data_IF_047450896273
#
_entry.id   IF_047450896273
#
_cell.length_a   1.000
_cell.length_b   1.000
_cell.length_c   1.000
_cell.angle_alpha   90.00
_cell.angle_beta   90.00
_cell.angle_gamma   90.00
#
_symmetry.space_group_name_H-M   'P 1'
#
loop_
_entity.id
_entity.type
_entity.pdbx_description
1 polymer ?
#
# COMPACT_ATOMS: atom_id res chain seq x y z
N UNK A 1 -5.27 1.71 -20.48
CA UNK A 1 -4.46 2.42 -19.52
C UNK A 1 -4.59 3.95 -20.01
N UNK A 2 -5.24 5.10 -19.18
CA UNK A 2 -5.24 6.08 -19.53
C UNK A 2 -4.03 6.51 -19.19
N UNK A 3 -3.92 7.89 -20.21
CA UNK A 3 -2.60 9.07 -20.26
C UNK A 3 -3.29 10.41 -19.90
N UNK A 4 -4.17 10.35 -18.86
CA UNK A 4 -4.44 11.78 -18.55
C UNK A 4 -3.34 12.25 -18.03
N UNK A 5 -2.85 13.52 -17.73
CA UNK A 5 -2.34 14.14 -17.05
C UNK A 5 -2.56 14.40 -15.57
N UNK A 6 -1.26 13.98 -14.80
CA UNK A 6 -2.14 14.01 -12.99
C UNK A 6 -1.83 15.47 -12.59
N UNK A 7 -2.60 15.76 -11.81
CA UNK A 7 -2.84 17.45 -11.00
C UNK A 7 -2.34 17.24 -9.89
N UNK A 8 -0.78 17.05 -9.59
CA UNK A 8 -0.09 16.51 -8.22
C UNK A 8 0.20 18.06 -7.44
N UNK A 9 -0.45 19.07 -7.65
CA UNK A 9 -0.37 20.26 -7.55
C UNK A 9 -0.74 20.48 -5.46
N UNK A 10 -1.47 19.62 -5.52
CA UNK A 10 -1.88 19.28 -4.27
C UNK A 10 -1.47 18.57 -2.77
N UNK A 11 -0.04 17.99 -3.69
CA UNK A 11 0.98 17.43 -2.49
C UNK A 11 1.74 18.21 -1.84
N UNK A 12 0.92 18.10 -0.04
CA UNK A 12 1.80 19.43 0.43
C UNK A 12 2.39 18.70 1.77
N UNK A 13 2.56 17.20 2.01
CA UNK A 13 2.97 16.71 2.96
C UNK A 13 2.80 16.76 4.44
N UNK A 14 2.09 16.18 4.71
CA UNK A 14 1.14 16.10 6.22
C UNK A 14 2.52 16.85 7.38
N UNK A 15 3.09 16.83 7.36
CA UNK A 15 4.02 17.52 8.46
C UNK A 15 4.61 18.91 8.07
N UNK A 16 4.85 20.12 8.75
CA UNK A 16 6.01 21.28 8.37
C UNK A 16 7.33 20.91 8.58
N UNK A 17 7.76 20.89 7.77
CA UNK A 17 9.24 19.87 7.25
C UNK A 17 10.27 21.14 8.04
N UNK A 18 11.36 21.38 8.47
CA UNK A 18 12.38 22.12 8.93
C UNK A 18 13.19 22.51 7.57
N UNK A 19 13.24 21.62 6.70
CA UNK A 19 14.25 21.58 5.40
C UNK A 19 12.99 21.54 4.17
N UNK A 20 12.47 22.75 4.02
CA UNK A 20 11.51 23.12 2.73
C UNK A 20 12.20 22.79 1.15
N UNK A 21 13.37 22.73 1.11
CA UNK A 21 14.30 22.49 -0.43
C UNK A 21 13.69 20.88 -0.44
N UNK A 22 14.49 19.52 0.73
CA UNK A 22 14.57 18.48 0.04
C UNK A 22 13.03 18.01 -0.38
N UNK A 23 11.73 18.67 0.52
CA UNK A 23 10.53 18.50 0.11
C UNK A 23 10.32 18.83 -1.57
N UNK A 24 10.70 19.94 -1.39
CA UNK A 24 10.22 20.37 -3.01
C UNK A 24 10.90 19.64 -4.07
N UNK A 25 12.58 19.37 -3.53
CA UNK A 25 12.69 18.24 -4.79
C UNK A 25 12.03 17.09 -5.04
N UNK A 26 11.75 16.05 -3.90
CA UNK A 26 10.96 15.18 -3.75
C UNK A 26 9.64 15.00 -4.35
N UNK A 27 9.06 16.45 -4.12
CA UNK A 27 7.75 16.44 -4.68
C UNK A 27 8.12 16.71 -6.26
N UNK A 28 9.12 17.38 -7.21
CA UNK A 28 9.53 17.57 -8.23
C UNK A 28 9.90 16.48 -9.28
N UNK A 29 10.40 15.38 -8.40
CA UNK A 29 10.85 14.15 -8.65
C UNK A 29 9.33 13.44 -8.89
N UNK A 30 8.73 13.30 -8.10
CA UNK A 30 7.19 12.37 -7.92
C UNK A 30 6.58 12.82 -8.98
N UNK A 31 6.13 14.30 -9.26
CA UNK A 31 5.60 15.30 -9.80
C UNK A 31 5.66 14.95 -11.50
N UNK A 32 7.25 14.25 -11.96
CA UNK A 32 7.71 13.96 -13.32
C UNK A 32 7.61 12.72 -13.37
N UNK A 33 8.28 12.23 -12.48
CA UNK A 33 8.22 10.67 -12.76
C UNK A 33 6.55 9.65 -13.42
N UNK A 34 5.65 10.31 -12.63
CA UNK A 34 4.45 9.40 -12.07
C UNK A 34 3.62 10.02 -13.55
N UNK A 35 3.98 10.87 -14.46
CA UNK A 35 3.55 11.35 -15.71
C UNK A 35 3.37 10.16 -16.87
N UNK A 36 2.66 10.14 -17.70
CA UNK A 36 2.80 9.29 -18.50
C UNK A 36 3.41 9.52 -19.67
N UNK A 37 4.17 10.55 -20.10
CA UNK A 37 4.96 10.99 -20.99
C UNK A 37 6.34 12.01 -20.31
N UNK A 38 6.09 11.48 -19.10
CA UNK A 38 7.32 12.08 -18.12
C UNK A 38 9.08 11.60 -18.77
N UNK A 39 10.16 13.14 -19.23
CA UNK A 39 11.36 12.91 -19.37
C UNK A 39 11.96 12.06 -18.37
N UNK A 40 11.89 11.81 -17.54
CA UNK A 40 12.18 11.40 -16.21
C UNK A 40 12.26 9.44 -15.99
N UNK A 41 12.60 8.54 -16.40
CA UNK A 41 12.61 7.43 -16.69
C UNK A 41 12.57 6.92 -14.68
N UNK A 42 12.00 6.29 -14.48
CA UNK A 42 11.76 5.34 -13.39
C UNK A 42 13.29 4.94 -12.37
N UNK A 43 14.24 4.30 -13.10
CA UNK A 43 15.59 4.05 -12.97
C UNK A 43 16.32 5.54 -12.67
N UNK A 44 15.95 6.51 -13.35
CA UNK A 44 16.51 7.90 -13.31
C UNK A 44 16.23 8.53 -11.93
N UNK A 45 15.08 8.57 -11.57
CA UNK A 45 14.20 8.77 -10.67
C UNK A 45 14.75 8.09 -9.25
N UNK A 46 15.23 7.00 -9.22
CA UNK A 46 15.34 6.17 -8.44
C UNK A 46 17.28 6.53 -8.09
N UNK A 47 17.83 6.70 -9.04
CA UNK A 47 19.11 7.58 -8.48
C UNK A 47 18.97 8.70 -8.18
N UNK A 48 18.26 9.61 -8.32
CA UNK A 48 18.26 10.68 -8.01
C UNK A 48 17.84 10.90 -6.79
N UNK A 49 16.90 9.97 -5.96
CA UNK A 49 16.38 10.14 -4.77
C UNK A 49 17.15 9.17 -4.14
N UNK A 50 18.36 8.20 -4.41
CA UNK A 50 18.94 7.65 -3.87
C UNK A 50 20.34 8.68 -3.42
N UNK A 51 20.42 9.55 -4.56
CA UNK A 51 21.56 10.87 -4.43
C UNK A 51 21.33 12.32 -3.38
N UNK A 52 19.93 12.38 -3.09
CA UNK A 52 19.40 12.89 -2.03
C UNK A 52 19.25 12.31 -0.60
N UNK A 53 19.65 10.91 -0.28
CA UNK A 53 19.44 10.08 0.72
C UNK A 53 20.76 10.85 1.54
N UNK A 54 20.34 10.94 2.70
CA UNK A 54 21.60 11.14 3.53
C UNK A 54 22.65 10.21 3.44
N UNK A 55 23.62 10.19 2.88
CA UNK A 55 24.77 9.20 2.97
C UNK A 55 25.89 8.91 4.11
N UNK A 56 26.06 8.32 4.51
CA UNK A 56 27.71 8.39 4.85
C UNK A 56 28.21 7.89 4.09
N UNK A 57 29.03 9.31 3.70
CA UNK A 57 30.15 9.27 3.33
C UNK A 57 31.34 9.16 3.87
N UNK A 58 31.86 8.39 3.54
CA UNK A 58 33.12 7.37 4.26
C UNK A 58 33.82 8.73 5.35
N UNK A 59 33.45 8.63 6.26
CA UNK A 59 34.14 8.72 7.50
C UNK A 59 34.70 7.85 8.18
N UNK A 60 36.05 7.04 7.15
CA UNK A 60 36.48 5.65 7.82
C UNK A 60 37.49 6.12 9.03
N UNK A 61 37.23 6.53 10.02
CA UNK A 61 38.00 6.99 11.07
C UNK A 61 37.41 8.16 12.50
N UNK A 62 35.92 7.85 12.29
CA UNK A 62 34.90 8.53 13.51
C UNK A 62 34.20 7.96 14.24
N UNK A 63 34.37 7.13 15.14
CA UNK A 63 33.23 6.42 16.42
C UNK A 63 31.38 6.67 15.91
N UNK A 64 31.25 5.85 17.14
CA UNK A 64 29.85 5.67 17.15
C UNK A 64 29.46 7.08 17.65
N UNK A 65 29.96 7.87 18.13
CA UNK A 65 28.79 9.16 18.10
C UNK A 65 28.39 10.38 17.05
N UNK A 66 28.94 10.06 15.51
CA UNK A 66 28.31 10.51 14.46
C UNK A 66 27.15 9.64 13.66
N UNK A 67 27.11 8.35 13.93
CA UNK A 67 26.41 7.33 13.73
C UNK A 67 24.93 8.22 14.36
N UNK A 68 24.70 8.04 15.64
CA UNK A 68 24.07 8.44 16.44
C UNK A 68 23.08 9.75 16.13
N UNK A 69 24.29 11.28 15.60
CA UNK A 69 23.59 11.99 14.64
C UNK A 69 22.86 12.32 13.55
N UNK A 70 23.19 11.36 12.70
CA UNK A 70 22.40 10.89 11.15
C UNK A 70 21.41 10.20 11.39
N UNK A 71 21.01 8.93 12.08
CA UNK A 71 19.96 8.31 12.38
C UNK A 71 18.38 9.50 12.22
N UNK A 72 18.34 10.38 13.11
CA UNK A 72 17.29 11.08 12.62
C UNK A 72 17.26 12.02 11.46
N UNK A 73 17.90 12.09 10.74
CA UNK A 73 18.43 12.65 9.29
C UNK A 73 18.06 12.08 8.35
N UNK A 74 18.32 10.76 8.18
CA UNK A 74 17.63 9.38 7.55
C UNK A 74 16.54 9.19 7.55
N UNK A 75 15.96 8.66 8.95
CA UNK A 75 14.40 8.65 9.42
C UNK A 75 13.82 9.72 8.82
N UNK A 76 13.77 11.01 8.90
CA UNK A 76 13.13 12.02 8.58
C UNK A 76 13.26 11.98 6.79
N UNK A 77 13.88 11.88 6.40
CA UNK A 77 14.31 11.81 4.94
C UNK A 77 13.34 10.65 4.53
N UNK A 78 13.36 9.49 4.99
CA UNK A 78 12.76 7.68 4.58
C UNK A 78 10.95 8.55 4.99
N UNK A 79 10.95 9.27 6.02
CA UNK A 79 9.62 9.70 6.74
C UNK A 79 8.70 10.78 5.04
N UNK A 80 9.52 11.58 5.29
CA UNK A 80 9.17 12.61 3.88
C UNK A 80 8.90 11.92 2.43
N UNK A 81 9.59 10.97 1.87
CA UNK A 81 9.69 9.88 0.72
C UNK A 81 8.38 9.70 0.94
N UNK A 82 8.40 9.01 1.83
CA UNK A 82 7.03 7.70 2.18
C UNK A 82 5.67 8.51 1.97
N UNK A 83 5.74 9.81 2.87
CA UNK A 83 4.45 10.57 3.36
C UNK A 83 4.17 11.01 1.52
N UNK A 84 4.88 11.70 1.12
CA UNK A 84 4.61 12.44 -0.62
C UNK A 84 4.64 11.41 -1.42
N UNK A 85 4.57 10.08 -1.55
CA UNK A 85 4.65 8.87 -2.61
C UNK A 85 3.27 8.59 -2.39
N UNK A 86 2.73 8.58 -0.96
CA UNK A 86 1.54 8.29 -0.81
C UNK A 86 0.47 9.33 -0.94
N UNK A 87 0.61 10.32 -0.36
CA UNK A 87 -0.38 11.42 -1.41
C UNK A 87 0.21 11.56 -2.32
N UNK A 88 0.74 11.66 -3.51
CA UNK A 88 0.94 11.07 -4.71
C UNK A 88 0.08 10.60 -5.00
N UNK A 89 0.10 9.43 -4.85
CA UNK A 89 -0.66 7.98 -4.72
C UNK A 89 -2.20 8.09 -4.74
N UNK A 90 -2.59 9.04 -3.94
CA UNK A 90 -3.63 9.33 -3.74
C UNK A 90 -4.77 10.36 -4.87
N UNK A 91 -3.85 10.76 -5.72
CA UNK A 91 -4.14 11.28 -6.89
C UNK A 91 -4.24 10.43 -7.78
N UNK A 92 -3.36 9.58 -8.18
CA UNK A 92 -3.11 8.28 -9.23
C UNK A 92 -4.61 7.57 -9.56
N UNK A 93 -5.67 7.48 -10.20
CA UNK A 93 -6.60 7.25 -10.40
C UNK A 93 -6.08 5.62 -10.72
N UNK A 94 -7.05 4.53 -10.70
CA UNK A 94 -6.52 2.90 -10.61
C UNK A 94 -5.74 2.92 -12.28
N UNK A 95 -6.22 3.13 -12.53
CA UNK A 95 -6.08 2.56 -14.61
C UNK A 95 -4.86 3.72 -15.44
N UNK A 96 -3.85 4.61 -14.32
CA UNK A 96 -3.17 5.40 -14.84
C UNK A 96 -1.74 4.86 -14.98
N UNK A 97 -0.87 5.05 -15.28
CA UNK A 97 0.32 4.54 -15.91
C UNK A 97 1.02 4.84 -14.39
N UNK A 98 0.72 6.09 -14.01
CA UNK A 98 1.63 6.80 -12.96
C UNK A 98 1.72 5.23 -11.46
N UNK A 99 0.80 4.62 -11.51
CA UNK A 99 0.62 3.07 -10.59
C UNK A 99 2.07 2.31 -11.32
N UNK A 100 1.64 1.76 -12.16
CA UNK A 100 3.15 1.03 -13.02
C UNK A 100 4.49 2.11 -13.09
N UNK A 101 4.73 3.15 -13.41
CA UNK A 101 5.94 3.79 -13.02
C UNK A 101 6.45 3.77 -11.40
N UNK A 102 5.42 4.35 -10.71
CA UNK A 102 5.87 4.63 -9.41
C UNK A 102 6.31 3.22 -8.77
N UNK A 103 6.05 1.78 -9.30
CA UNK A 103 6.52 0.45 -8.60
C UNK A 103 7.71 0.09 -9.25
N UNK A 104 7.81 0.76 -10.84
CA UNK A 104 9.38 0.23 -11.32
C UNK A 104 10.47 1.48 -10.42
N UNK A 105 9.94 2.63 -10.10
CA UNK A 105 10.73 3.40 -9.81
C UNK A 105 11.28 2.59 -8.12
N UNK A 106 10.11 2.23 -7.41
CA UNK A 106 10.59 1.55 -6.30
C UNK A 106 11.44 -0.04 -6.20
N UNK A 107 11.07 -0.25 -7.56
CA UNK A 107 12.15 -1.64 -7.70
C UNK A 107 13.34 -1.19 -8.29
N UNK A 108 13.29 -0.05 -8.84
CA UNK A 108 14.85 0.81 -9.45
C UNK A 108 15.58 1.11 -8.43
N UNK A 109 14.63 1.50 -7.26
CA UNK A 109 15.56 1.54 -6.03
C UNK A 109 15.76 0.76 -5.05
N UNK A 110 15.22 -0.53 -5.42
CA UNK A 110 15.30 -1.86 -4.47
C UNK A 110 17.36 -2.55 -4.93
N UNK A 111 17.34 -2.25 -6.56
CA UNK A 111 18.52 -2.70 -7.47
C UNK A 111 19.48 -1.77 -7.01
N UNK A 112 19.66 -0.38 -6.34
CA UNK A 112 20.60 -0.01 -5.79
C UNK A 112 21.35 -0.39 -4.60
N UNK A 113 22.49 -0.61 -5.34
CA UNK A 113 23.86 -1.59 -3.84
C UNK A 113 24.41 -0.69 -2.77
N UNK A 114 23.37 0.26 -2.63
CA UNK A 114 24.13 1.59 -1.69
C UNK A 114 23.36 1.01 -0.73
N UNK A 115 24.10 -0.03 0.40
CA UNK A 115 23.51 0.67 2.25
C UNK A 115 23.40 1.52 2.44
N UNK A 116 21.85 2.45 3.01
CA UNK A 116 22.09 3.68 3.52
C UNK A 116 23.01 3.59 5.03
N UNK A 117 23.39 2.26 5.23
CA UNK A 117 24.92 2.29 6.59
C UNK A 117 24.56 2.90 7.55
N UNK A 118 22.79 3.09 8.37
CA UNK A 118 22.56 3.02 9.44
C UNK A 118 22.18 1.51 9.64
N UNK A 119 22.02 1.26 11.15
CA UNK A 119 21.90 0.12 11.52
C UNK A 119 20.81 0.93 12.88
N UNK A 120 19.18 0.75 12.69
CA UNK A 120 18.51 1.77 13.50
C UNK A 120 18.42 0.58 14.68
N UNK A 121 17.08 0.91 15.57
CA UNK A 121 16.22 -0.12 16.24
C UNK A 121 15.67 -1.16 15.70
N UNK A 122 15.41 -0.58 14.36
CA UNK A 122 14.80 -1.64 13.51
C UNK A 122 15.30 -2.94 12.55
N UNK A 123 16.62 -2.44 12.86
CA UNK A 123 17.78 -3.11 11.47
C UNK A 123 18.45 -2.27 10.90
N UNK A 124 19.06 -2.59 9.87
CA UNK A 124 19.62 -2.04 8.61
C UNK A 124 18.56 -1.33 7.74
N UNK A 125 19.17 0.14 7.93
CA UNK A 125 17.98 0.38 6.51
C UNK A 125 18.75 0.55 4.93
N UNK A 126 18.18 -0.29 4.41
CA UNK A 126 18.86 -0.59 2.71
C UNK A 126 17.77 -1.01 1.96
N UNK A 127 17.79 -0.13 0.83
CA UNK A 127 16.78 0.21 -0.40
C UNK A 127 16.32 -1.39 -0.73
N UNK A 128 16.97 -2.62 -0.71
CA UNK A 128 16.51 -3.41 -1.28
C UNK A 128 15.37 -4.09 -0.21
N UNK A 129 15.15 -3.51 1.01
CA UNK A 129 14.11 -3.96 1.45
C UNK A 129 12.98 -2.50 1.68
N UNK A 130 13.01 -1.47 1.47
CA UNK A 130 12.38 -0.39 0.96
C UNK A 130 11.66 0.09 2.65
N UNK A 131 12.94 0.81 3.51
CA UNK A 131 13.17 0.60 4.43
C UNK A 131 12.04 1.38 4.94
N UNK A 132 11.36 0.48 5.93
CA UNK A 132 10.06 1.54 6.94
C UNK A 132 8.79 1.82 5.84
N UNK A 133 8.84 1.34 4.90
CA UNK A 133 7.73 1.40 3.46
C UNK A 133 6.49 1.04 4.25
N UNK A 134 6.40 -0.26 4.49
CA UNK A 134 5.33 -1.00 4.74
C UNK A 134 4.56 -0.53 6.10
N UNK A 135 5.70 -0.07 7.11
CA UNK A 135 5.46 0.97 8.43
C UNK A 135 4.67 1.89 8.00
N UNK A 136 5.21 2.78 7.17
CA UNK A 136 4.51 3.81 6.88
C UNK A 136 3.28 4.47 6.08
N UNK A 137 3.23 2.91 5.30
CA UNK A 137 2.19 2.72 4.66
C UNK A 137 0.66 2.44 5.81
N UNK A 138 1.54 1.34 6.74
CA UNK A 138 0.33 1.11 8.12
C UNK A 138 0.05 2.17 8.77
N UNK A 139 0.89 3.06 9.62
CA UNK A 139 0.58 3.99 10.02
C UNK A 139 -0.36 5.27 9.30
N UNK A 140 0.01 5.54 8.11
CA UNK A 140 -0.53 6.47 7.35
C UNK A 140 -2.28 6.03 6.97
N UNK A 141 -1.93 4.84 6.37
CA UNK A 141 -3.65 4.22 5.65
C UNK A 141 -4.45 3.63 6.90
N UNK A 142 -3.95 3.22 8.41
CA UNK A 142 -4.69 2.81 8.98
C UNK A 142 -5.02 3.24 10.63
N UNK A 143 -4.66 4.89 10.49
CA UNK A 143 -4.61 5.58 11.77
C UNK A 143 -5.93 6.38 11.23
N UNK A 144 -6.58 6.45 10.49
CA UNK A 144 -7.37 7.22 9.48
C UNK A 144 -8.84 7.38 10.27
N UNK A 145 -9.35 8.23 11.02
CA UNK A 145 -10.39 8.71 12.01
C UNK A 145 -11.05 10.05 10.93
N UNK A 146 -10.86 10.49 10.21
CA UNK A 146 -11.60 11.71 9.41
C UNK A 146 -12.66 11.12 8.35
N UNK A 147 -13.31 12.45 7.75
CA UNK A 147 -13.87 12.20 6.58
C UNK A 147 -13.19 11.81 5.60
N UNK A 148 -12.96 10.74 4.81
CA UNK A 148 -11.90 10.39 3.72
C UNK A 148 -12.61 10.75 2.62
N UNK A 149 -11.71 11.00 1.49
CA UNK A 149 -12.16 10.93 0.21
C UNK A 149 -12.33 9.46 -0.72
N UNK A 150 -13.36 8.73 -0.61
CA UNK A 150 -13.13 7.67 -0.94
C UNK A 150 -12.51 7.26 -2.64
N UNK A 151 -12.55 8.32 -3.17
CA UNK A 151 -11.30 8.16 -4.84
C UNK A 151 -9.94 7.74 -4.04
N UNK A 152 -9.48 9.15 -3.14
CA UNK A 152 -8.54 9.36 -3.09
C UNK A 152 -7.73 7.65 -1.66
N UNK A 153 -8.57 7.27 -1.45
CA UNK A 153 -8.52 5.71 -0.72
C UNK A 153 -8.70 4.85 -1.57
N UNK A 154 -9.49 4.40 -2.40
CA UNK A 154 -9.69 3.32 -3.92
C UNK A 154 -7.90 3.81 -4.91
N UNK A 155 -7.46 5.17 -4.78
CA UNK A 155 -6.09 5.34 -5.67
C UNK A 155 -5.36 4.32 -4.54
N UNK A 156 -5.17 5.18 -3.29
CA UNK A 156 -3.94 4.49 -2.27
C UNK A 156 -3.81 2.77 -2.07
N UNK A 157 -5.19 2.38 -2.10
CA UNK A 157 -4.90 0.96 -2.29
C UNK A 157 -4.93 0.09 -3.42
N UNK A 158 -5.06 0.67 -4.67
CA UNK A 158 -4.82 0.52 -5.94
C UNK A 158 -3.17 0.03 -6.00
N UNK A 159 -2.87 1.27 -5.74
CA UNK A 159 -1.38 1.53 -5.06
C UNK A 159 -0.52 0.08 -4.28
N UNK A 160 -1.03 -0.18 -3.24
CA UNK A 160 -0.83 -0.76 -1.78
C UNK A 160 -0.83 -2.48 -2.87
N UNK A 161 -1.63 -2.48 -3.25
CA UNK A 161 -2.54 -4.31 -4.08
C UNK A 161 -1.19 -4.17 -5.07
N UNK A 162 -1.09 -3.07 -6.05
CA UNK A 162 0.20 -3.37 -6.48
C UNK A 162 1.64 -3.74 -6.35
N UNK A 163 2.03 -2.87 -5.05
CA UNK A 163 2.80 -3.04 -4.20
C UNK A 163 3.45 -4.42 -3.43
N UNK A 164 1.97 -5.04 -3.29
CA UNK A 164 1.88 -6.52 -2.57
C UNK A 164 2.32 -7.65 -3.81
N UNK A 165 1.55 -7.20 -4.49
CA UNK A 165 1.27 -8.02 -5.96
C UNK A 165 3.05 -8.53 -6.69
N UNK A 166 3.70 -7.41 -6.57
CA UNK A 166 5.08 -6.91 -7.48
C UNK A 166 6.11 -7.31 -6.10
N UNK A 167 5.56 -7.94 -5.51
CA UNK A 167 6.36 -8.93 -4.08
C UNK A 167 7.78 -7.35 -3.31
N UNK A 168 7.36 -6.04 -3.46
CA UNK A 168 8.14 -4.93 -2.74
C UNK A 168 8.15 -5.12 -1.42
N UNK A 169 6.75 -5.61 -1.00
CA UNK A 169 5.98 -5.23 0.08
C UNK A 169 5.67 -6.92 1.08
N UNK A 170 6.17 -6.94 2.13
CA UNK A 170 5.18 -8.22 2.86
C UNK A 170 4.14 -7.67 3.25
N UNK A 171 2.91 -7.93 3.00
CA UNK A 171 1.81 -7.40 3.41
C UNK A 171 1.33 -8.60 4.77
N UNK A 172 1.36 -7.71 5.90
CA UNK A 172 0.79 -8.95 6.98
C UNK A 172 -0.30 -7.88 7.54
N UNK A 173 -1.00 -7.23 6.84
CA UNK A 173 -2.35 -6.63 7.41
C UNK A 173 -3.22 -6.25 6.36
N UNK A 174 -2.34 -5.85 4.80
CA UNK A 174 -3.38 -4.93 3.71
C UNK A 174 -4.57 -5.63 3.54
N UNK A 175 -5.23 -6.50 3.93
CA UNK A 175 -6.23 -7.55 3.67
C UNK A 175 -7.65 -7.35 4.65
N UNK A 176 -7.89 -6.17 4.53
CA UNK A 176 -9.04 -5.54 5.26
C UNK A 176 -10.11 -5.19 4.66
N UNK A 177 -9.87 -5.23 3.33
CA UNK A 177 -11.28 -4.79 2.16
C UNK A 177 -11.84 -5.90 1.90
N UNK A 178 -11.02 -7.29 1.53
CA UNK A 178 -11.72 -8.24 1.31
C UNK A 178 -12.79 -8.87 2.46
N UNK A 179 -12.28 -8.55 3.78
CA UNK A 179 -12.56 -9.09 5.27
C UNK A 179 -14.17 -8.52 5.18
N UNK A 180 -14.05 -7.14 4.74
CA UNK A 180 -15.62 -6.43 4.64
C UNK A 180 -16.62 -6.84 3.35
N UNK A 181 -15.92 -7.10 2.89
CA UNK A 181 -16.96 -8.20 1.73
C UNK A 181 -17.26 -9.09 2.10
N UNK A 182 -16.43 -9.92 2.79
CA UNK A 182 -16.74 -11.78 3.61
C UNK A 182 -17.57 -11.41 4.65
N UNK A 183 -17.80 -10.15 5.41
CA UNK A 183 -18.16 -10.10 6.02
C UNK A 183 -19.62 -9.01 6.57
N UNK A 184 -19.73 -9.06 4.95
CA UNK A 184 -21.21 -7.66 4.88
C UNK A 184 -22.89 -8.55 5.74
N UNK A 185 -22.41 -9.70 6.06
CA UNK A 185 -23.41 -10.45 6.52
C UNK A 185 -23.37 -10.29 8.09
N UNK A 186 -22.07 -9.96 8.47
CA UNK A 186 -22.29 -10.46 10.29
C UNK A 186 -22.73 -9.02 10.63
N UNK A 187 -23.53 -8.16 9.84
CA UNK A 187 -24.69 -6.81 10.57
C UNK A 187 -26.03 -7.56 10.45
N UNK A 188 -26.57 -8.73 10.52
CA UNK A 188 -27.82 -9.28 11.33
C UNK A 188 -27.26 -9.58 12.07
N UNK A 189 -26.80 -9.56 13.38
CA UNK A 189 -26.83 -9.43 14.72
C UNK A 189 -27.23 -9.00 15.28
N UNK A 190 -28.78 -8.85 15.27
CA UNK A 190 -29.86 -8.16 15.90
C UNK A 190 -29.52 -7.60 17.49
N UNK A 191 -29.31 -6.44 17.42
CA UNK A 191 -28.61 -6.04 19.01
C UNK A 191 -28.86 -4.64 19.29
N UNK A 192 -29.12 -3.63 19.96
CA UNK A 192 -29.13 -2.02 20.65
C UNK A 192 -27.76 -1.62 20.17
N UNK A 193 -26.57 -2.39 20.10
CA UNK A 193 -24.97 -1.77 19.84
C UNK A 193 -24.88 -1.88 18.23
N UNK A 194 -25.41 -2.57 17.43
CA UNK A 194 -25.24 -3.23 15.96
C UNK A 194 -25.65 -1.71 14.76
N UNK A 195 -25.56 -1.14 15.30
CA UNK A 195 -26.54 -0.11 14.48
C UNK A 195 -26.00 1.01 14.18
N UNK A 196 -25.00 1.58 14.79
CA UNK A 196 -24.51 2.67 14.58
C UNK A 196 -23.48 3.48 14.05
N UNK A 197 -22.51 2.63 13.10
CA UNK A 197 -21.08 2.74 12.81
C UNK A 197 -20.88 2.80 11.22
N UNK A 198 -21.03 1.33 10.71
CA UNK A 198 -20.86 0.71 9.42
C UNK A 198 -21.72 -0.18 8.24
N UNK A 199 -22.51 0.22 7.79
CA UNK A 199 -23.50 0.41 6.59
C UNK A 199 -22.31 0.78 5.98
N UNK A 200 -21.39 -0.45 5.67
CA UNK A 200 -20.29 -0.46 4.22
C UNK A 200 -21.30 0.02 3.04
N UNK A 201 -20.39 0.53 2.30
CA UNK A 201 -20.95 0.71 0.91
C UNK A 201 -20.66 -0.74 0.00
N UNK A 202 -21.35 -1.57 -0.35
CA UNK A 202 -20.45 -2.71 -0.80
C UNK A 202 -20.22 -2.53 -2.04
N UNK A 203 -20.70 -1.31 -3.01
CA UNK A 203 -20.41 -0.80 -4.27
C UNK A 203 -18.73 -0.67 -3.75
N UNK A 204 -18.25 0.36 -3.11
CA UNK A 204 -17.26 1.02 -2.56
C UNK A 204 -16.33 -0.35 -2.09
N UNK A 205 -16.60 -1.33 -1.11
CA UNK A 205 -15.66 -2.41 -0.97
C UNK A 205 -15.30 -3.34 -1.72
N UNK A 206 -16.21 -3.69 -2.16
CA UNK A 206 -16.12 -4.22 -3.70
C UNK A 206 -15.47 -3.66 -5.08
N UNK A 207 -15.19 -2.44 -5.05
CA UNK A 207 -13.99 -1.87 -5.61
C UNK A 207 -12.56 -2.26 -5.15
N UNK A 208 -12.61 -1.83 -3.84
CA UNK A 208 -11.24 -2.00 -3.10
C UNK A 208 -11.14 -3.68 -3.04
N UNK A 209 -11.52 -4.15 -3.52
CA UNK A 209 -11.43 -6.00 -3.33
C UNK A 209 -11.12 -6.17 -4.76
N UNK A 210 -11.96 -5.86 -5.77
CA UNK A 210 -10.86 -5.65 -6.98
C UNK A 210 -9.71 -5.49 -7.54
N UNK A 211 -9.33 -4.34 -6.82
CA UNK A 211 -7.69 -3.97 -7.12
C UNK A 211 -7.34 -5.28 -6.21
N UNK A 212 -7.66 -5.71 -4.68
CA UNK A 212 -6.43 -6.31 -4.16
C UNK A 212 -6.62 -7.67 -4.98
N UNK A 213 -7.22 -8.19 -5.34
CA UNK A 213 -7.55 -9.39 -6.02
C UNK A 213 -7.22 -9.29 -7.75
N UNK A 214 -6.96 -8.20 -8.18
CA UNK A 214 -6.30 -7.70 -9.52
C UNK A 214 -4.99 -7.47 -9.70
N UNK A 215 -4.55 -7.21 -8.82
CA UNK A 215 -2.93 -6.63 -8.82
C UNK A 215 -2.29 -7.33 -7.49
N UNK A 216 -3.16 -8.14 -6.41
CA UNK A 216 -1.83 -8.92 -5.74
C UNK A 216 -2.50 -10.43 -5.17
N UNK A 217 -3.59 -10.81 -6.41
CA UNK A 217 -4.37 -11.95 -5.91
C UNK A 217 -3.50 -13.21 -6.39
N UNK A 218 -2.29 -13.36 -6.79
CA UNK A 218 -1.68 -14.22 -7.17
C UNK A 218 -0.37 -14.26 -5.54
N UNK A 219 -0.17 -13.47 -5.26
CA UNK A 219 0.59 -13.28 -4.04
C UNK A 219 -0.01 -13.50 -2.75
N UNK A 220 -0.93 -13.05 -2.80
CA UNK A 220 -2.23 -12.98 -1.98
C UNK A 220 -2.36 -14.90 -1.42
N UNK A 221 -2.70 -15.58 -2.75
CA UNK A 221 -2.84 -16.91 -2.68
C UNK A 221 -2.23 -17.73 -2.56
N UNK A 222 -0.87 -17.27 -2.88
CA UNK A 222 0.57 -17.83 -2.83
C UNK A 222 1.16 -17.97 -1.20
N UNK A 223 0.83 -17.03 -0.73
CA UNK A 223 0.86 -16.66 0.76
C UNK A 223 0.12 -17.53 1.79
N UNK A 224 -1.12 -17.05 1.23
CA UNK A 224 -2.06 -17.97 2.05
C UNK A 224 -2.15 -19.62 1.72
N UNK A 225 -1.73 -20.19 1.04
CA UNK A 225 -0.58 -21.83 0.71
C UNK A 225 -0.15 -22.07 1.97
N UNK A 226 1.05 -21.14 2.12
CA UNK A 226 2.16 -21.12 2.75
C UNK A 226 2.43 -20.89 4.44
N UNK A 227 0.65 -20.28 4.09
CA UNK A 227 0.52 -20.67 5.59
C UNK A 227 -0.53 -21.29 6.41
N UNK A 228 0.01 -22.29 7.12
CA UNK A 228 -0.65 -22.97 7.99
C UNK A 228 -1.14 -22.59 9.11
N UNK A 229 -1.21 -21.61 9.97
CA UNK A 229 -1.60 -21.12 11.25
C UNK A 229 -3.36 -20.62 10.81
N UNK A 230 -3.10 -21.12 12.60
CA UNK A 230 -5.17 -20.50 13.03
C UNK A 230 -5.44 -19.24 12.51
N UNK A 231 -5.85 -18.80 12.26
CA UNK A 231 -6.43 -16.85 12.33
C UNK A 231 -6.78 -16.79 13.55
N UNK A 232 -6.39 -15.87 14.32
CA UNK A 232 -5.92 -15.10 15.41
C UNK A 232 -7.49 -14.49 15.27
N UNK A 233 -8.71 -14.69 15.30
CA UNK A 233 -9.50 -13.43 14.98
C UNK A 233 -9.30 -12.53 16.40
N UNK A 234 -8.68 -11.28 16.05
CA UNK A 234 -8.63 -9.84 16.81
C UNK A 234 -9.79 -9.15 16.76
N UNK A 235 -10.72 -8.96 17.95
CA UNK A 235 -11.36 -8.02 17.94
C UNK A 235 -11.39 -6.59 16.94
N UNK A 236 -12.76 -6.03 16.10
CA UNK A 236 -12.71 -4.98 15.72
C UNK A 236 -12.20 -3.99 15.65
N UNK A 237 -11.50 -3.56 17.11
CA UNK A 237 -10.66 -2.50 17.50
C UNK A 237 -9.72 -2.21 18.00
N UNK A 238 -9.19 -3.72 17.63
CA UNK A 238 -7.87 -3.63 18.21
C UNK A 238 -6.47 -4.54 17.41
N UNK A 239 -6.77 -4.13 15.85
CA UNK A 239 -6.52 -4.74 14.38
C UNK A 239 -4.82 -4.68 14.29
N UNK A 240 -4.26 -4.17 14.88
CA UNK A 240 -2.85 -4.09 14.98
C UNK A 240 -2.02 -5.46 15.28
N UNK A 241 -3.07 -6.65 15.35
CA UNK A 241 -2.54 -7.80 15.37
C UNK A 241 -2.39 -8.96 15.23
N UNK A 242 -3.26 -9.11 13.90
CA UNK A 242 -3.98 -9.74 13.11
C UNK A 242 -3.12 -10.32 12.08
N UNK A 243 -2.36 -11.24 12.83
CA UNK A 243 -0.99 -12.31 12.19
C UNK A 243 -1.98 -13.36 11.31
N UNK A 244 -1.80 -14.07 10.55
CA UNK A 244 -1.97 -15.08 9.16
C UNK A 244 -3.71 -14.43 8.80
N UNK A 245 -4.15 -13.58 8.50
CA UNK A 245 -5.28 -13.57 7.43
C UNK A 245 -5.04 -14.18 6.43
N UNK A 246 -3.74 -13.98 5.81
CA UNK A 246 -3.78 -14.72 4.06
C UNK A 246 -3.28 -16.52 4.72
N UNK A 247 -4.71 -16.83 4.65
CA UNK A 247 -4.70 -18.63 5.06
C UNK A 247 -5.36 -19.15 3.99
N UNK A 248 -5.42 -20.36 3.35
CA UNK A 248 -6.43 -20.95 2.54
C UNK A 248 -8.28 -20.90 2.85
N UNK A 249 -8.30 -20.77 3.93
CA UNK A 249 -9.96 -21.59 4.64
C UNK A 249 -10.15 -19.17 3.98
N UNK A 250 -9.51 -18.57 4.74
CA UNK A 250 -9.69 -17.20 4.32
C UNK A 250 -9.93 -16.79 2.79
N UNK A 251 -9.48 -17.46 1.66
CA UNK A 251 -9.29 -17.34 0.76
C UNK A 251 -10.59 -17.75 -0.01
N UNK A 252 -10.84 -19.22 0.11
CA UNK A 252 -11.76 -20.06 -0.02
C UNK A 252 -13.39 -19.20 0.52
N UNK A 253 -13.12 -18.62 1.73
CA UNK A 253 -14.28 -18.23 2.51
C UNK A 253 -14.63 -16.36 1.59
N UNK A 254 -13.82 -15.24 1.25
CA UNK A 254 -14.20 -14.28 0.20
C UNK A 254 -14.78 -14.78 -1.12
N UNK A 255 -13.79 -15.79 -1.88
CA UNK A 255 -14.53 -16.62 -2.88
C UNK A 255 -16.03 -16.99 -2.85
N UNK A 256 -16.30 -17.65 -1.86
CA UNK A 256 -17.62 -18.17 -1.42
C UNK A 256 -18.95 -16.90 -1.24
N UNK A 257 -17.92 -15.96 -0.45
CA UNK A 257 -18.97 -14.70 0.19
C UNK A 257 -19.17 -14.19 -1.42
N UNK A 258 -18.37 -13.98 -2.05
CA UNK A 258 -18.43 -13.22 -3.49
C UNK A 258 -19.77 -14.04 -4.26
N UNK A 259 -19.83 -14.87 -4.45
CA UNK A 259 -20.91 -16.03 -5.22
C UNK A 259 -22.08 -15.76 -4.37
N UNK A 260 -22.23 -15.63 -3.35
CA UNK A 260 -23.42 -15.80 -2.43
C UNK A 260 -24.28 -14.09 -2.57
N UNK A 261 -23.35 -13.27 -1.92
CA UNK A 261 -23.53 -11.94 -2.85
C UNK A 261 -23.86 -11.57 -3.94
N UNK A 262 -23.16 -12.21 -4.85
CA UNK A 262 -23.82 -11.93 -6.60
C UNK A 262 -24.59 -12.47 -6.81
N UNK A 263 -25.41 -13.78 -6.16
CA UNK A 263 -26.91 -13.95 -6.33
C UNK A 263 -27.36 -13.32 -5.58
N UNK A 264 -27.60 -12.59 -4.47
CA UNK A 264 -28.29 -11.55 -4.03
C UNK A 264 -28.74 -10.55 -4.27
N UNK A 265 -27.64 -9.40 -4.97
CA UNK A 265 -27.84 -8.36 -5.58
C UNK A 265 -28.07 -8.36 -7.04
N UNK A 266 -28.59 -7.44 -7.16
CA UNK A 266 -28.79 -7.01 -8.56
C UNK A 266 -28.00 -6.37 -9.41
N UNK A 267 -28.25 -6.51 -11.07
CA UNK A 267 -27.33 -5.59 -11.86
C UNK A 267 -26.29 -5.71 -11.79
N UNK A 268 -25.39 -4.21 -12.12
CA UNK A 268 -24.03 -4.22 -11.89
C UNK A 268 -23.02 -4.88 -11.25
N UNK A 269 -23.42 -4.86 -9.84
CA UNK A 269 -22.72 -5.25 -8.49
C UNK A 269 -22.80 -6.88 -8.22
N UNK A 270 -23.73 -7.58 -9.20
CA UNK A 270 -23.96 -8.90 -9.32
C UNK A 270 -22.77 -9.19 -9.98
N UNK A 271 -22.97 -8.57 -11.37
CA UNK A 271 -21.86 -8.91 -12.57
C UNK A 271 -20.45 -9.02 -11.77
N UNK A 272 -20.04 -7.57 -10.98
CA UNK A 272 -18.55 -7.59 -10.74
C UNK A 272 -18.44 -8.56 -9.29
N UNK A 273 -19.06 -8.81 -8.74
CA UNK A 273 -18.93 -10.31 -7.37
C UNK A 273 -18.70 -11.40 -8.55
N UNK A 274 -19.41 -11.54 -9.02
CA UNK A 274 -19.32 -13.19 -9.68
C UNK A 274 -18.24 -12.95 -10.60
N UNK A 275 -17.95 -11.92 -11.32
CA UNK A 275 -16.80 -12.31 -11.70
C UNK A 275 -15.20 -12.14 -11.42
N UNK A 276 -15.40 -11.19 -9.96
CA UNK A 276 -14.36 -11.09 -9.28
C UNK A 276 -14.43 -12.50 -8.63
N UNK A 277 -15.03 -13.12 -7.83
CA UNK A 277 -15.14 -14.89 -8.04
C UNK A 277 -14.61 -15.62 -8.86
N UNK A 278 -14.97 -15.29 -9.84
CA UNK A 278 -14.73 -16.31 -11.23
C UNK A 278 -12.67 -15.95 -11.43
N UNK A 279 -12.20 -14.73 -11.00
CA UNK A 279 -10.84 -14.37 -11.40
C UNK A 279 -10.14 -14.94 -10.26
N UNK A 280 -10.69 -14.79 -8.87
CA UNK A 280 -9.89 -16.00 -7.77
C UNK A 280 -10.12 -17.33 -8.07
N UNK A 281 -10.65 -17.82 -9.06
CA UNK A 281 -10.74 -19.10 -9.86
C UNK A 281 -9.71 -19.61 -10.33
N UNK A 282 -9.15 -18.26 -11.30
CA UNK A 282 -8.87 -18.82 -12.29
C UNK A 282 -7.27 -19.00 -11.61
N UNK A 283 -6.80 -18.17 -10.99
CA UNK A 283 -5.70 -17.81 -9.96
C UNK A 283 -5.23 -19.22 -9.46
N UNK A 284 -6.34 -20.17 -8.74
CA UNK A 284 -6.29 -21.36 -8.43
C UNK A 284 -5.55 -22.49 -9.42
N UNK A 285 -5.64 -22.14 -10.57
CA UNK A 285 -5.44 -23.30 -11.47
C UNK A 285 -3.80 -23.07 -12.08
N UNK A 286 -3.47 -22.01 -11.34
CA UNK A 286 -1.82 -21.56 -11.97
C UNK A 286 -1.00 -21.42 -10.94
#
# INVERSE_FOLDING_TARGET
MSDVRLQLESIKGKRPNPDSNLKEKLIAILKEVLQPNASLNPTEAAAVIDDLAPKFREAGRYGSRRKLRMEPAIENFMTQLWELLFEAMQLVPPEHLGHTRAISMLDALCQISGDLDVNTKHGPLRWRHLPCLTRYLLEGTWHWTEPFDEREWLNLMSFAARLLGSGLVDAENGVWDLEYIASHQLWHIGGEYGQQYLKGDLKRDLALGEEWITHAGATILQIARRNFYKPNVAHPRFFTRCRNMFNIRNWERWQRRLLEVGAEVDGDLSSRCLMLAHKMKLLERD
#
